data_IF_065335479397
#
_entry.id   IF_065335479397
#
_cell.length_a   1.000
_cell.length_b   1.000
_cell.length_c   1.000
_cell.angle_alpha   90.00
_cell.angle_beta   90.00
_cell.angle_gamma   90.00
#
_symmetry.space_group_name_H-M   'P 1'
#
loop_
_entity.id
_entity.type
_entity.pdbx_description
1 polymer ?
#
# COMPACT_ATOMS: atom_id res chain seq x y z
N UNK A 1 -10.87 -5.02 -12.79
CA UNK A 1 -9.76 -6.41 -12.66
C UNK A 1 -10.11 -7.80 -13.85
N UNK A 2 -10.57 -7.21 -14.75
CA UNK A 2 -11.30 -8.33 -15.50
C UNK A 2 -10.66 -8.70 -17.11
N UNK A 3 -9.09 -8.77 -16.96
CA UNK A 3 -7.99 -9.32 -17.93
C UNK A 3 -7.14 -9.70 -16.91
N UNK A 4 -7.81 -10.46 -15.47
CA UNK A 4 -7.37 -11.90 -14.68
C UNK A 4 -5.77 -10.87 -14.07
N UNK A 5 -6.04 -9.37 -13.45
CA UNK A 5 -5.23 -8.74 -12.50
C UNK A 5 -5.53 -9.36 -11.07
N UNK A 6 -4.78 -10.01 -9.98
CA UNK A 6 -5.23 -10.14 -8.59
C UNK A 6 -5.08 -8.84 -7.74
N UNK A 7 -4.70 -7.65 -7.85
CA UNK A 7 -4.81 -6.82 -7.41
C UNK A 7 -3.83 -5.52 -7.52
N UNK A 8 -3.37 -4.58 -7.00
CA UNK A 8 -3.42 -3.63 -7.18
C UNK A 8 -1.60 -3.21 -6.00
N UNK A 9 -0.13 -2.80 -7.29
CA UNK A 9 0.77 -2.58 -5.55
C UNK A 9 1.20 -1.14 -5.74
N UNK A 10 1.75 -0.70 -4.70
CA UNK A 10 2.29 0.34 -4.64
C UNK A 10 3.82 0.05 -4.23
N UNK A 11 4.70 1.30 -4.75
CA UNK A 11 5.93 0.99 -4.26
C UNK A 11 6.55 2.58 -3.33
N UNK A 12 5.76 2.68 -2.52
CA UNK A 12 5.91 4.65 -1.74
C UNK A 12 7.07 4.92 -1.15
N UNK A 13 8.33 4.07 -1.19
CA UNK A 13 9.56 4.33 -0.94
C UNK A 13 10.06 5.01 -2.05
N UNK A 14 10.06 4.89 -3.28
CA UNK A 14 10.28 4.77 -4.93
C UNK A 14 9.57 6.11 -5.19
N UNK A 15 10.41 7.17 -5.88
CA UNK A 15 9.74 7.76 -6.72
C UNK A 15 9.42 7.29 -8.20
N UNK A 16 8.28 7.60 -8.76
CA UNK A 16 7.02 8.69 -8.13
C UNK A 16 6.25 8.63 -6.75
N UNK A 17 5.92 7.41 -7.12
CA UNK A 17 5.13 7.21 -5.95
C UNK A 17 4.74 7.43 -4.31
N UNK A 18 6.34 7.91 -4.20
CA UNK A 18 6.93 8.76 -2.58
C UNK A 18 6.65 9.88 -2.90
N UNK A 19 5.61 10.56 -3.64
CA UNK A 19 5.05 12.04 -3.44
C UNK A 19 3.57 11.77 -3.54
N UNK A 20 3.36 10.12 -3.74
CA UNK A 20 1.64 10.17 -3.43
C UNK A 20 1.08 10.04 -2.02
N UNK A 21 -0.02 11.47 -1.79
CA UNK A 21 -0.73 11.31 -0.57
C UNK A 21 -1.75 9.56 -0.33
N UNK A 22 -1.87 9.59 0.91
CA UNK A 22 -2.37 8.30 1.86
C UNK A 22 -3.67 8.11 0.97
N UNK A 23 -4.34 9.39 0.87
CA UNK A 23 -5.71 9.64 -0.20
C UNK A 23 -5.44 9.13 -1.43
N UNK A 24 -4.82 9.49 -2.21
CA UNK A 24 -4.77 9.20 -3.98
C UNK A 24 -4.31 7.38 -3.49
N UNK A 25 -4.01 6.75 -3.06
CA UNK A 25 -3.53 5.17 -2.35
C UNK A 25 -5.08 4.99 -2.20
N UNK A 26 -5.40 5.65 -1.20
CA UNK A 26 -6.92 5.28 -0.85
C UNK A 26 -8.36 4.88 -2.21
N UNK A 27 -8.23 5.97 -2.97
CA UNK A 27 -9.19 6.15 -4.48
C UNK A 27 -8.93 5.45 -5.24
N UNK A 28 -7.29 5.04 -5.38
CA UNK A 28 -6.83 3.87 -6.56
C UNK A 28 -7.35 2.42 -5.73
N UNK A 29 -7.09 2.15 -4.55
CA UNK A 29 -7.12 0.86 -4.09
C UNK A 29 -8.96 0.64 -3.78
N UNK A 30 -9.44 1.71 -3.40
CA UNK A 30 -11.01 1.30 -3.38
C UNK A 30 -11.24 0.95 -4.89
N UNK A 31 -10.82 0.43 -6.18
CA UNK A 31 -11.29 0.67 -7.25
C UNK A 31 -10.94 -1.08 -7.31
N UNK A 32 -10.08 -1.75 -6.31
CA UNK A 32 -9.90 -3.22 -6.79
C UNK A 32 -10.96 -4.10 -6.10
N UNK A 33 -11.68 -3.68 -4.78
CA UNK A 33 -12.20 -3.77 -3.49
C UNK A 33 -13.69 -4.88 -4.18
N UNK A 34 -14.42 -3.93 -5.20
CA UNK A 34 -15.55 -5.06 -5.79
C UNK A 34 -15.01 -6.01 -6.81
N UNK A 35 -13.58 -6.24 -7.19
CA UNK A 35 -13.23 -7.48 -7.67
C UNK A 35 -12.80 -8.55 -6.74
N UNK A 36 -12.58 -8.28 -5.42
CA UNK A 36 -11.90 -9.05 -4.78
C UNK A 36 -10.22 -9.01 -4.69
N UNK A 37 -10.12 -7.78 -5.13
CA UNK A 37 -8.28 -7.87 -5.38
C UNK A 37 -7.83 -7.87 -3.83
N UNK A 38 -6.06 -7.41 -3.81
CA UNK A 38 -5.73 -7.60 -3.00
C UNK A 38 -4.70 -6.30 -2.82
N UNK A 39 -4.41 -5.44 -2.16
CA UNK A 39 -3.79 -4.20 -2.37
C UNK A 39 -2.15 -4.86 -1.67
N UNK A 40 -1.53 -4.60 -2.35
CA UNK A 40 0.01 -4.90 -2.55
C UNK A 40 0.61 -3.85 -1.74
N UNK A 41 1.82 -3.53 -1.14
CA UNK A 41 2.82 -2.54 -1.18
C UNK A 41 4.01 -2.49 -0.29
N UNK A 42 4.75 -2.13 -0.91
CA UNK A 42 5.79 -1.57 -0.26
C UNK A 42 5.82 -0.49 -0.34
N UNK A 43 5.97 -0.71 1.69
CA UNK A 43 5.43 0.40 2.07
C UNK A 43 6.49 1.91 1.85
N UNK A 44 6.11 3.31 2.34
CA UNK A 44 7.01 4.27 2.24
C UNK A 44 8.28 4.74 3.00
N UNK A 45 8.20 3.22 3.98
CA UNK A 45 9.69 3.60 4.97
C UNK A 45 9.33 2.49 5.73
N UNK A 46 11.18 1.41 5.89
CA UNK A 46 11.00 0.61 6.47
C UNK A 46 12.18 0.46 6.97
N UNK A 47 12.67 2.08 7.73
CA UNK A 47 13.23 2.71 8.58
C UNK A 47 13.36 2.86 9.91
N UNK A 48 13.56 4.48 10.15
CA UNK A 48 12.78 5.02 11.05
C UNK A 48 11.25 5.18 11.11
N UNK A 49 10.78 5.33 10.29
CA UNK A 49 9.19 5.53 10.19
C UNK A 49 8.68 4.17 9.76
N UNK A 50 9.04 3.31 10.29
CA UNK A 50 8.20 1.61 9.70
C UNK A 50 6.88 1.54 10.49
N UNK A 51 6.80 2.22 11.56
CA UNK A 51 5.31 1.99 12.30
C UNK A 51 4.45 2.79 11.91
N UNK A 52 4.56 3.95 11.23
CA UNK A 52 3.93 4.85 10.61
C UNK A 52 3.69 4.73 9.20
N UNK A 53 4.90 3.39 8.52
CA UNK A 53 4.44 3.32 7.15
C UNK A 53 3.42 1.64 7.14
N UNK A 54 3.69 1.21 8.40
CA UNK A 54 2.77 -0.52 8.46
C UNK A 54 1.26 0.44 8.91
N UNK A 55 1.26 1.74 9.28
CA UNK A 55 -0.25 2.27 9.89
C UNK A 55 -0.79 3.02 8.91
N UNK A 56 -0.18 3.09 8.39
CA UNK A 56 -0.41 3.88 6.36
C UNK A 56 -1.22 2.70 5.70
N UNK A 57 -0.72 1.42 5.53
CA UNK A 57 -1.20 0.08 5.16
C UNK A 57 -2.30 -0.05 5.71
N UNK A 58 -2.63 -0.15 6.70
CA UNK A 58 -3.23 -0.80 7.71
C UNK A 58 -4.71 0.44 7.38
N UNK A 59 -4.44 1.48 7.37
CA UNK A 59 -5.47 2.78 7.24
C UNK A 59 -6.71 2.34 5.97
N UNK A 60 -5.10 2.45 4.87
CA UNK A 60 -5.77 2.25 3.51
C UNK A 60 -6.83 0.80 3.61
N UNK A 61 -6.13 -0.26 3.95
CA UNK A 61 -7.06 -1.35 3.82
C UNK A 61 -8.64 -1.18 4.55
N UNK A 62 -8.39 -0.43 5.82
CA UNK A 62 -9.47 -0.02 6.69
C UNK A 62 -10.55 0.53 5.97
N UNK A 63 -10.22 1.60 5.35
CA UNK A 63 -11.01 2.74 4.37
C UNK A 63 -11.68 2.28 3.16
N UNK A 64 -10.39 1.27 2.74
CA UNK A 64 -11.30 0.76 1.45
C UNK A 64 -11.97 -0.19 1.38
N UNK A 65 -11.71 -1.31 2.03
CA UNK A 65 -12.35 -2.88 2.48
C UNK A 65 -11.35 -3.50 1.38
N UNK A 66 -10.58 -3.44 0.84
CA UNK A 66 -9.55 -4.53 0.10
C UNK A 66 -8.56 -4.98 1.09
N UNK A 67 -8.09 -6.29 1.02
CA UNK A 67 -7.16 -7.02 1.96
C UNK A 67 -5.76 -6.47 1.63
N UNK A 68 -5.04 -6.00 2.83
CA UNK A 68 -3.71 -5.60 2.49
C UNK A 68 -2.55 -6.82 2.80
N UNK A 69 -1.32 -7.28 1.74
CA UNK A 69 -0.34 -7.30 1.93
C UNK A 69 0.71 -6.55 1.81
N UNK A 70 1.40 -6.19 2.92
CA UNK A 70 2.87 -5.77 3.34
C UNK A 70 4.39 -6.48 2.39
N UNK A 71 4.63 -6.23 1.40
CA UNK A 71 5.55 -6.61 0.80
C UNK A 71 6.77 -7.04 1.53
N UNK A 72 7.55 -7.59 1.84
CA UNK A 72 8.79 -8.07 2.20
C UNK A 72 9.10 -7.26 3.69
N UNK A 73 8.35 -7.27 4.53
CA UNK A 73 8.07 -6.57 5.50
C UNK A 73 9.74 -6.97 6.32
N UNK A 74 9.99 -5.82 6.80
CA UNK A 74 11.89 -5.72 7.23
C UNK A 74 11.88 -4.40 7.89
N UNK A 75 12.84 -4.40 9.06
CA UNK A 75 13.46 -3.20 8.92
C UNK A 75 15.06 -3.09 8.51
N UNK A 76 15.70 -2.04 8.56
CA UNK A 76 17.06 -2.08 8.40
C UNK A 76 17.44 -1.04 8.97
N UNK A 77 16.97 -0.23 10.34
CA UNK A 77 17.36 0.58 11.30
C UNK A 77 17.17 1.88 11.12
N UNK A 78 18.34 2.91 11.04
CA UNK A 78 17.76 4.35 10.89
C UNK A 78 18.38 4.80 9.09
N UNK A 79 17.50 5.53 9.04
CA UNK A 79 17.68 6.54 7.49
C UNK A 79 18.67 7.55 7.59
#
# INVERSE_FOLDING_TARGET
MDQGAHGLSTGLEYRPGSFAKTDEIIQLVKVIEPYGGIYHTHIRNEADKLLEAIREAIEISKKTGAPAHISHLKTWGKD
#
